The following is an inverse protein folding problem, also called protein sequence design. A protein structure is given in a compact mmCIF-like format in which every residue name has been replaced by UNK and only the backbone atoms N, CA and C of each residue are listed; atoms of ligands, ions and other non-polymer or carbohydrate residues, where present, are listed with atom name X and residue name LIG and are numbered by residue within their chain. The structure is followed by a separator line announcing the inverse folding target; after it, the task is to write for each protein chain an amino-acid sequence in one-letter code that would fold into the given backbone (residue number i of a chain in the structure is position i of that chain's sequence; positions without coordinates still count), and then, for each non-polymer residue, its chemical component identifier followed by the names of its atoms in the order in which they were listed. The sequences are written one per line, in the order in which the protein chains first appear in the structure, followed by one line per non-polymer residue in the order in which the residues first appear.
data_IF_331290756579
#
_entry.id   IF_331290756579
#
_cell.length_a   1.000
_cell.length_b   1.000
_cell.length_c   1.000
_cell.angle_alpha   90.00
_cell.angle_beta   90.00
_cell.angle_gamma   90.00
#
_symmetry.space_group_name_H-M   'P 1'
#
loop_
_entity.id
_entity.type
_entity.pdbx_description
1 polymer ?
#
# COMPACT_ATOMS: atom_id res chain seq x y z
N UNK A 1 34.62 -1.23 10.78
CA UNK A 1 32.54 -1.38 10.75
C UNK A 1 32.26 0.10 11.12
N UNK A 2 31.82 0.18 10.00
CA UNK A 2 31.16 2.21 9.93
C UNK A 2 30.01 1.62 11.09
N UNK A 3 29.63 2.51 11.90
CA UNK A 3 28.35 2.73 12.77
C UNK A 3 27.58 2.81 11.69
N UNK A 4 26.61 1.90 11.27
CA UNK A 4 25.31 2.52 10.66
C UNK A 4 24.28 3.11 12.05
N UNK A 5 23.70 3.70 11.30
CA UNK A 5 22.91 4.98 11.57
C UNK A 5 21.82 4.14 12.11
N UNK A 6 20.93 5.43 13.17
CA UNK A 6 20.13 4.55 14.21
C UNK A 6 19.14 3.95 13.13
N UNK A 7 18.86 5.12 12.12
CA UNK A 7 17.92 4.97 10.39
C UNK A 7 18.24 3.50 10.32
N UNK A 8 19.25 2.35 10.12
CA UNK A 8 18.95 1.59 9.64
C UNK A 8 19.08 0.45 10.81
N UNK A 9 17.98 -0.49 11.15
CA UNK A 9 18.21 -1.09 12.21
C UNK A 9 18.31 -2.73 11.67
N UNK A 10 19.34 -3.36 11.97
CA UNK A 10 19.07 -4.60 11.47
C UNK A 10 19.35 -5.75 12.58
N UNK A 11 18.55 -6.69 12.33
CA UNK A 11 18.15 -7.67 13.13
C UNK A 11 18.47 -9.02 12.80
N UNK A 12 18.99 -8.78 11.55
CA UNK A 12 19.61 -10.39 10.82
C UNK A 12 20.71 -9.85 9.67
N UNK A 13 21.53 -10.36 9.89
CA UNK A 13 22.58 -9.90 8.70
C UNK A 13 22.36 -10.15 7.43
N UNK A 14 21.57 -10.98 6.51
CA UNK A 14 21.12 -10.91 5.35
C UNK A 14 20.34 -9.63 5.04
N UNK A 15 20.02 -8.37 6.06
CA UNK A 15 19.66 -6.95 5.74
C UNK A 15 20.92 -6.22 5.25
N UNK A 16 21.93 -6.81 4.99
CA UNK A 16 23.34 -5.75 5.18
C UNK A 16 23.59 -6.25 3.28
N UNK A 17 23.01 -7.40 2.65
CA UNK A 17 22.98 -7.15 1.16
C UNK A 17 21.58 -6.71 0.68
N UNK A 18 20.55 -6.30 1.14
CA UNK A 18 19.63 -5.19 0.98
C UNK A 18 19.88 -3.95 1.00
N UNK A 19 20.61 -3.57 2.48
CA UNK A 19 21.10 -2.28 2.53
C UNK A 19 22.39 -1.30 1.05
N UNK A 20 22.85 -2.51 1.17
CA UNK A 20 24.54 -1.91 0.14
C UNK A 20 24.98 -1.16 0.90
N UNK A 21 25.93 -1.03 0.44
CA UNK A 21 27.46 -0.32 0.81
C UNK A 21 26.86 1.12 1.83
N UNK A 22 25.76 1.83 0.94
CA UNK A 22 25.75 3.01 1.12
C UNK A 22 24.18 3.62 1.49
N UNK A 23 23.27 2.95 2.76
CA UNK A 23 22.15 3.49 2.38
C UNK A 23 21.89 4.50 3.16
N UNK A 24 21.00 5.49 2.45
CA UNK A 24 20.26 6.93 2.87
C UNK A 24 19.28 7.22 2.86
N UNK A 25 18.65 7.48 3.85
CA UNK A 25 17.17 8.15 3.94
C UNK A 25 17.34 9.77 3.84
N UNK A 26 16.31 10.32 2.63
CA UNK A 26 16.31 11.89 2.45
C UNK A 26 15.04 12.47 2.55
N UNK A 27 14.60 13.25 3.00
CA UNK A 27 13.08 14.41 3.09
C UNK A 27 13.54 14.81 1.55
N UNK A 28 12.21 14.22 0.58
CA UNK A 28 12.02 15.26 -0.51
C UNK A 28 11.05 16.31 -0.40
N UNK A 29 9.89 16.07 0.02
CA UNK A 29 8.85 17.15 0.52
C UNK A 29 8.33 16.81 1.70
N UNK A 30 7.94 18.34 2.43
CA UNK A 30 7.09 18.20 3.58
C UNK A 30 6.41 19.61 3.59
N UNK A 31 4.76 19.00 3.98
CA UNK A 31 4.06 20.25 4.33
C UNK A 31 3.48 20.32 5.59
N UNK A 32 3.42 20.31 6.51
CA UNK A 32 3.16 20.39 8.24
C UNK A 32 1.42 20.95 7.31
N UNK A 33 0.97 21.26 6.93
CA UNK A 33 -0.23 22.05 7.07
C UNK A 33 -1.76 20.83 6.28
N UNK A 34 -0.72 20.05 5.19
CA UNK A 34 -1.27 19.57 4.66
C UNK A 34 -0.72 17.75 4.79
N UNK A 35 -1.71 17.21 5.19
CA UNK A 35 -1.28 15.28 4.79
C UNK A 35 -1.24 14.90 3.30
N UNK A 36 -0.38 15.31 2.55
CA UNK A 36 -0.56 14.68 0.94
C UNK A 36 0.32 13.83 0.74
N UNK A 37 1.06 12.93 1.48
CA UNK A 37 1.83 11.94 1.19
C UNK A 37 1.28 10.99 2.32
N UNK A 38 0.30 10.73 1.83
CA UNK A 38 -0.38 9.31 2.83
C UNK A 38 -0.54 7.80 2.08
N UNK A 39 -1.05 8.12 1.16
CA UNK A 39 -1.51 6.51 0.59
C UNK A 39 -1.15 6.52 -0.74
N UNK A 40 -1.38 4.91 -0.88
CA UNK A 40 -1.76 4.74 -3.01
C UNK A 40 -0.38 5.48 -3.73
N UNK A 41 0.63 4.87 -2.87
CA UNK A 41 1.65 5.62 -3.93
C UNK A 41 2.09 4.41 -5.47
N UNK A 42 1.84 5.31 -6.44
CA UNK A 42 2.16 4.46 -8.32
C UNK A 42 3.05 4.96 -8.71
N UNK A 43 3.88 4.89 -8.88
CA UNK A 43 5.17 4.47 -9.18
C UNK A 43 5.45 4.70 -11.27
N UNK A 44 5.11 6.19 -11.88
CA UNK A 44 5.59 5.44 -13.43
C UNK A 44 6.70 6.03 -13.78
N UNK A 45 7.05 3.90 -14.41
CA UNK A 45 8.93 4.66 -14.40
C UNK A 45 9.11 5.02 -15.57
N UNK A 46 8.31 5.22 -16.72
CA UNK A 46 8.57 5.73 -18.31
C UNK A 46 8.78 7.07 -17.99
N UNK A 47 7.63 7.80 -17.42
CA UNK A 47 7.90 9.42 -17.10
C UNK A 47 8.85 9.37 -15.44
N UNK A 48 8.79 8.89 -14.76
CA UNK A 48 9.88 8.88 -13.36
C UNK A 48 8.61 10.13 -12.65
N UNK A 49 7.60 9.78 -12.59
CA UNK A 49 6.68 10.72 -11.75
C UNK A 49 6.12 9.53 -10.86
N UNK A 50 5.51 9.82 -9.67
CA UNK A 50 4.72 9.38 -8.51
C UNK A 50 3.43 9.86 -8.59
N UNK A 51 2.75 9.63 -8.20
CA UNK A 51 0.99 9.85 -8.03
C UNK A 51 1.20 8.80 -6.68
N UNK A 52 0.14 9.95 -5.97
CA UNK A 52 0.33 9.93 -4.12
C UNK A 52 -1.63 9.91 -3.91
N UNK A 53 -2.00 9.72 -2.83
CA UNK A 53 -3.03 9.82 -1.93
C UNK A 53 -2.76 11.38 -1.24
N UNK A 54 -3.37 12.37 -0.59
CA UNK A 54 -3.65 12.89 0.91
C UNK A 54 -4.15 12.26 1.43
N UNK A 55 -4.04 12.13 3.20
CA UNK A 55 -5.03 12.11 4.22
C UNK A 55 -6.36 12.67 4.30
N UNK A 56 -7.09 12.31 4.75
CA UNK A 56 -8.32 13.16 4.74
C UNK A 56 -8.35 14.63 4.91
N UNK A 57 -8.10 15.71 4.45
CA UNK A 57 -8.11 17.35 4.88
C UNK A 57 -9.46 17.64 4.92
N UNK A 58 -9.83 18.50 5.98
CA UNK A 58 -11.00 19.51 6.64
C UNK A 58 -10.69 20.59 6.03
N UNK A 59 -11.58 20.97 5.28
CA UNK A 59 -11.69 22.75 4.89
C UNK A 59 -12.57 23.48 6.17
N UNK A 60 -12.03 24.90 6.42
CA UNK A 60 -12.33 25.44 7.42
C UNK A 60 -14.57 25.38 7.39
N UNK A 61 -15.11 24.81 7.06
CA UNK A 61 -16.39 24.69 6.71
C UNK A 61 -16.83 23.16 7.44
N UNK A 62 -15.65 22.21 7.66
CA UNK A 62 -15.65 20.89 8.09
C UNK A 62 -15.57 19.89 6.47
N UNK A 63 -15.76 20.15 5.61
CA UNK A 63 -15.61 19.27 4.14
C UNK A 63 -14.65 18.43 4.29
N UNK A 64 -14.78 17.63 4.06
CA UNK A 64 -14.10 16.22 3.81
C UNK A 64 -13.41 15.95 2.51
N UNK A 65 -12.19 15.97 2.05
CA UNK A 65 -11.56 15.76 0.67
C UNK A 65 -10.39 14.89 0.85
N UNK A 66 -10.02 13.91 -0.03
CA UNK A 66 -8.76 14.04 -0.73
C UNK A 66 -8.05 13.90 -1.79
N UNK A 67 -7.07 14.34 -1.78
CA UNK A 67 -6.30 14.90 -3.31
C UNK A 67 -5.24 14.18 -3.75
N UNK A 68 -5.60 13.79 -5.08
CA UNK A 68 -4.07 13.14 -5.56
C UNK A 68 -3.12 14.18 -6.09
N UNK A 69 -2.12 13.38 -6.04
CA UNK A 69 -1.05 14.43 -5.93
C UNK A 69 -0.11 14.07 -7.25
N UNK A 70 0.43 14.63 -7.81
CA UNK A 70 1.98 13.80 -9.00
C UNK A 70 3.10 14.56 -8.25
N UNK A 71 3.66 13.75 -8.44
CA UNK A 71 5.27 14.04 -8.19
C UNK A 71 6.54 13.86 -9.02
N UNK A 72 7.06 14.73 -9.23
CA UNK A 72 8.24 15.38 -10.04
C UNK A 72 9.36 14.54 -9.59
N UNK A 73 10.03 13.44 -9.47
CA UNK A 73 11.10 12.90 -9.18
C UNK A 73 12.25 13.57 -9.84
N UNK A 74 12.33 13.58 -10.70
CA UNK A 74 13.16 14.24 -11.50
C UNK A 74 14.02 15.74 -11.31
N UNK A 75 13.15 16.19 -10.30
CA UNK A 75 13.55 17.54 -9.81
C UNK A 75 13.94 17.73 -8.43
N UNK A 76 14.46 18.48 -8.11
CA UNK A 76 15.45 19.12 -7.49
C UNK A 76 15.28 20.70 -7.21
N UNK A 77 14.48 20.80 -5.79
CA UNK A 77 13.29 20.19 -5.21
C UNK A 77 12.48 19.59 -5.60
N UNK A 78 11.91 18.20 -5.33
CA UNK A 78 10.71 17.77 -5.89
C UNK A 78 10.08 18.13 -6.02
N UNK A 79 8.56 18.61 -7.30
CA UNK A 79 8.24 19.20 -7.43
C UNK A 79 6.50 18.43 -7.12
N UNK A 80 5.23 19.40 -6.45
CA UNK A 80 4.06 18.16 -7.00
C UNK A 80 3.23 19.41 -6.98
N UNK A 81 2.30 18.32 -7.99
CA UNK A 81 1.33 18.80 -8.57
C UNK A 81 -0.15 18.19 -8.02
N UNK A 82 -1.11 19.50 -7.44
CA UNK A 82 -2.35 18.45 -7.52
C UNK A 82 -3.09 18.36 -8.93
N UNK A 83 -4.07 17.22 -8.51
CA UNK A 83 -4.80 16.64 -9.89
C UNK A 83 -5.89 16.96 -9.52
N UNK A 84 -6.72 17.69 -10.37
CA UNK A 84 -7.93 17.89 -10.28
C UNK A 84 -8.87 16.59 -10.45
N UNK A 85 -9.35 16.02 -9.61
CA UNK A 85 -10.39 14.71 -9.80
C UNK A 85 -11.41 14.86 -9.70
N UNK A 86 -12.31 14.04 -10.63
CA UNK A 86 -13.82 13.56 -10.33
C UNK A 86 -14.01 12.54 -9.87
N UNK A 87 -12.91 12.00 -8.89
CA UNK A 87 -13.18 10.48 -8.15
C UNK A 87 -14.08 11.11 -6.65
N UNK A 88 -14.77 9.78 -6.55
CA UNK A 88 -15.36 10.67 -4.97
C UNK A 88 -14.66 9.75 -4.22
N UNK A 89 -13.49 10.17 -3.57
CA UNK A 89 -12.56 9.83 -2.60
C UNK A 89 -13.32 9.48 -1.09
N UNK A 90 -13.88 11.10 -0.62
CA UNK A 90 -14.29 11.13 0.37
C UNK A 90 -15.72 12.07 0.79
N UNK A 91 -16.29 11.99 -1.01
CA UNK A 91 -16.99 13.60 -1.00
C UNK A 91 -18.68 13.27 -2.02
N UNK A 92 -19.04 11.42 -1.22
CA UNK A 92 -20.02 11.20 -1.61
C UNK A 92 -20.04 10.51 -2.85
N UNK A 93 -20.52 9.40 -3.10
CA UNK A 93 -20.31 8.43 -4.58
C UNK A 93 -20.03 7.11 -3.71
N UNK A 94 -19.65 6.40 -4.75
CA UNK A 94 -19.59 4.46 -4.44
C UNK A 94 -17.97 4.34 -4.18
N UNK A 95 -18.19 2.87 -3.31
CA UNK A 95 -16.25 3.16 -3.48
C UNK A 95 -16.34 2.07 -4.10
N UNK A 96 -15.12 1.90 -4.71
CA UNK A 96 -14.89 1.01 -6.13
C UNK A 96 -13.52 1.38 -6.88
N UNK A 97 -12.94 0.48 -7.65
CA UNK A 97 -12.08 0.95 -8.72
C UNK A 97 -12.24 1.61 -9.91
N UNK A 98 -11.47 2.78 -9.51
CA UNK A 98 -11.53 3.80 -10.52
C UNK A 98 -10.58 3.88 -11.62
N UNK A 99 -9.98 3.97 -13.10
CA UNK A 99 -9.02 3.95 -13.99
C UNK A 99 -9.15 5.86 -13.89
N UNK A 100 -7.75 6.12 -13.57
CA UNK A 100 -7.51 7.51 -14.16
C UNK A 100 -6.64 7.71 -15.19
N UNK A 101 -6.28 8.84 -16.32
CA UNK A 101 -5.53 8.81 -17.13
C UNK A 101 -4.30 9.28 -16.45
N UNK A 102 -2.60 9.07 -16.62
CA UNK A 102 -1.71 9.91 -15.87
C UNK A 102 -1.59 11.07 -16.67
N UNK A 103 -1.78 11.36 -17.75
CA UNK A 103 -2.06 12.75 -18.60
C UNK A 103 -3.43 13.71 -18.49
N UNK A 104 -3.58 15.19 -18.37
CA UNK A 104 -4.14 15.67 -18.53
C UNK A 104 -4.93 15.51 -20.01
N UNK A 105 -6.37 15.89 -19.66
CA UNK A 105 -7.33 15.84 -18.73
C UNK A 105 -7.49 15.25 -17.16
N UNK A 106 -6.53 13.91 -17.48
CA UNK A 106 -6.56 13.54 -16.67
C UNK A 106 -8.30 12.90 -16.54
N UNK A 107 -8.30 12.33 -16.97
CA UNK A 107 -10.19 11.67 -17.43
C UNK A 107 -10.07 10.40 -16.52
N UNK A 108 -11.53 10.46 -15.77
CA UNK A 108 -11.66 8.78 -14.93
C UNK A 108 -12.69 8.04 -15.64
N UNK A 109 -13.21 6.93 -15.13
CA UNK A 109 -14.01 6.00 -15.16
C UNK A 109 -13.91 5.07 -13.84
N UNK A 110 -15.48 4.98 -13.56
CA UNK A 110 -15.91 4.09 -13.32
C UNK A 110 -15.65 2.58 -13.38
N UNK A 111 -14.60 1.54 -12.85
CA UNK A 111 -14.88 -0.18 -13.41
C UNK A 111 -15.70 -0.71 -12.58
N UNK A 112 -15.60 -0.68 -11.24
CA UNK A 112 -16.46 -1.73 -10.50
C UNK A 112 -16.75 -1.46 -9.31
N UNK A 113 -17.70 -1.46 -8.47
CA UNK A 113 -18.22 -0.59 -7.63
C UNK A 113 -18.66 -1.56 -6.92
N UNK A 114 -19.43 -2.92 -7.03
CA UNK A 114 -20.17 -3.82 -6.32
C UNK A 114 -19.97 -5.23 -6.17
N UNK A 115 -20.01 -6.00 -5.23
CA UNK A 115 -20.29 -7.76 -5.80
C UNK A 115 -21.62 -8.15 -5.41
N UNK A 116 -22.13 -8.21 -6.57
CA UNK A 116 -23.16 -8.97 -7.39
C UNK A 116 -24.62 -7.54 -6.92
N UNK A 117 -24.34 -6.40 -6.93
CA UNK A 117 -25.67 -5.93 -6.14
C UNK A 117 -25.20 -4.85 -4.97
N UNK A 118 -24.15 -6.19 -4.38
CA UNK A 118 -23.99 -5.37 -2.78
C UNK A 118 -23.06 -4.64 -3.22
N UNK A 119 -23.01 -2.76 -2.64
CA UNK A 119 -21.89 -1.91 -2.91
C UNK A 119 -20.74 -2.44 -2.18
N UNK A 120 -19.70 -2.11 -2.74
CA UNK A 120 -17.97 -2.36 -1.77
C UNK A 120 -18.37 -1.03 -0.41
N UNK A 121 -17.73 -1.74 0.42
CA UNK A 121 -17.72 -0.98 2.34
C UNK A 121 -16.65 0.22 1.74
N UNK A 122 -15.23 -0.18 1.63
CA UNK A 122 -14.64 1.24 1.47
C UNK A 122 -13.17 0.63 0.78
N UNK A 123 -12.77 -0.17 -0.17
CA UNK A 123 -11.69 -0.62 -1.41
C UNK A 123 -10.52 -0.06 -0.85
N UNK A 124 -9.63 -0.33 -0.50
CA UNK A 124 -8.82 0.27 0.25
C UNK A 124 -7.16 0.08 -0.31
N UNK A 125 -6.57 -0.63 -0.85
CA UNK A 125 -5.71 -1.44 -1.62
C UNK A 125 -5.41 -2.09 -2.75
N UNK A 126 -4.81 -2.20 -3.54
CA UNK A 126 -4.80 -2.94 -4.98
C UNK A 126 -3.79 -3.24 -5.40
N UNK A 127 -3.93 -4.67 -6.45
CA UNK A 127 -2.58 -5.30 -7.18
C UNK A 127 -3.28 -5.51 -8.19
N UNK A 128 -2.72 -5.34 -9.61
CA UNK A 128 -2.73 -5.90 -10.91
C UNK A 128 -1.71 -6.97 -10.39
N UNK A 129 -2.21 -8.22 -10.90
CA UNK A 129 -1.76 -9.73 -11.26
C UNK A 129 -1.53 -9.94 -12.64
N UNK A 130 -0.18 -10.37 -12.96
CA UNK A 130 0.18 -10.41 -14.22
C UNK A 130 -0.72 -11.06 -15.84
N UNK A 131 -1.66 -11.98 -15.31
CA UNK A 131 -2.77 -12.42 -15.54
C UNK A 131 -4.31 -11.35 -16.56
N UNK A 132 -3.72 -9.58 -15.68
CA UNK A 132 -4.78 -8.95 -16.41
C UNK A 132 -5.47 -8.90 -14.96
N UNK A 133 -5.87 -9.58 -14.05
CA UNK A 133 -6.84 -8.98 -12.99
C UNK A 133 -6.43 -8.47 -12.08
N UNK A 134 -7.23 -7.81 -11.27
CA UNK A 134 -6.97 -7.00 -10.81
C UNK A 134 -7.86 -7.52 -8.91
N UNK A 135 -7.02 -7.44 -7.85
CA UNK A 135 -7.10 -8.08 -6.85
C UNK A 135 -7.00 -6.90 -5.62
N UNK A 136 -8.32 -6.74 -4.79
CA UNK A 136 -8.38 -5.66 -3.87
C UNK A 136 -8.46 -6.25 -2.76
N UNK A 137 -8.94 -5.02 -1.45
CA UNK A 137 -9.18 -4.97 -0.39
C UNK A 137 -10.42 -4.17 -0.21
N UNK A 138 -11.11 -4.68 0.83
CA UNK A 138 -12.84 -3.95 1.01
C UNK A 138 -13.19 -3.72 2.65
N UNK A 139 -11.90 -3.21 3.00
CA UNK A 139 -12.11 -3.00 4.90
C UNK A 139 -13.60 -1.96 5.03
N UNK A 140 -13.51 -1.55 6.17
CA UNK A 140 -14.98 -0.50 6.48
C UNK A 140 -14.47 0.52 7.34
N UNK A 141 -13.45 0.85 6.89
CA UNK A 141 -12.47 2.28 7.14
C UNK A 141 -13.28 3.18 6.87
N UNK A 142 -13.90 3.57 5.27
CA UNK A 142 -14.49 4.35 5.14
C UNK A 142 -16.06 4.75 5.77
N UNK A 143 -16.66 3.53 6.52
CA UNK A 143 -17.17 3.48 7.38
C UNK A 143 -17.01 4.32 8.93
N UNK A 144 -16.35 3.37 9.37
CA UNK A 144 -15.61 3.71 10.64
C UNK A 144 -15.72 5.14 10.63
N UNK A 145 -15.17 6.22 9.71
CA UNK A 145 -14.58 7.41 9.74
C UNK A 145 -15.43 8.28 9.06
N UNK A 146 -16.87 7.96 8.88
CA UNK A 146 -17.89 8.60 8.93
C UNK A 146 -18.23 8.96 7.27
N UNK A 147 -17.63 8.80 6.51
CA UNK A 147 -17.74 9.44 5.02
C UNK A 147 -18.56 8.37 3.98
N UNK A 148 -18.60 7.08 4.70
CA UNK A 148 -19.14 5.85 4.17
C UNK A 148 -21.07 5.43 4.54
N UNK A 149 -21.38 5.08 4.04
CA UNK A 149 -22.36 4.22 4.60
C UNK A 149 -22.27 2.62 5.51
N UNK A 150 -23.32 2.59 6.22
CA UNK A 150 -22.95 1.37 6.98
C UNK A 150 -22.72 0.08 5.97
N UNK A 151 -21.67 -0.54 6.36
CA UNK A 151 -20.75 -1.86 5.20
C UNK A 151 -22.61 -2.80 4.76
N UNK A 152 -22.16 -3.67 3.76
CA UNK A 152 -23.28 -4.49 3.33
C UNK A 152 -22.64 -6.12 3.22
N UNK A 153 -21.21 -6.27 2.76
CA UNK A 153 -20.46 -6.87 2.92
C UNK A 153 -18.99 -7.14 3.99
N UNK A 154 -19.22 -8.00 3.95
CA UNK A 154 -17.52 -8.57 5.15
C UNK A 154 -16.40 -8.11 4.64
N UNK A 155 -15.51 -8.03 5.23
CA UNK A 155 -14.08 -7.44 4.89
C UNK A 155 -13.11 -8.78 4.52
N UNK A 156 -13.24 -8.07 3.23
CA UNK A 156 -12.57 -9.67 2.22
C UNK A 156 -11.75 -8.59 1.39
N UNK A 157 -11.19 -10.45 0.41
CA UNK A 157 -10.08 -9.88 -0.81
C UNK A 157 -11.11 -10.18 -1.75
N UNK A 158 -10.84 -9.73 -2.61
CA UNK A 158 -11.45 -9.88 -3.95
C UNK A 158 -10.68 -9.79 -5.15
N UNK A 159 -11.22 -10.37 -6.40
CA UNK A 159 -10.42 -10.39 -7.51
C UNK A 159 -11.69 -10.22 -8.88
N UNK A 160 -11.45 -9.18 -8.98
CA UNK A 160 -12.24 -8.89 -10.19
C UNK A 160 -11.13 -9.44 -11.75
N UNK A 161 -11.38 -10.52 -12.49
CA UNK A 161 -11.39 -10.55 -13.66
C UNK A 161 -12.38 -9.55 -14.96
N UNK A 162 -10.77 -8.54 -15.49
CA UNK A 162 -11.25 -7.58 -16.40
C UNK A 162 -11.60 -8.03 -17.66
N UNK A 163 -11.63 -9.10 -17.92
CA UNK A 163 -11.81 -10.12 -19.89
C UNK A 163 -13.10 -10.06 -19.62
N UNK A 164 -13.86 -11.59 -18.74
CA UNK A 164 -14.93 -11.72 -18.68
C UNK A 164 -15.94 -11.12 -17.56
N UNK A 165 -15.53 -10.20 -16.84
CA UNK A 165 -16.26 -9.21 -15.32
C UNK A 165 -16.42 -10.00 -14.21
N UNK A 166 -16.06 -11.23 -14.50
CA UNK A 166 -16.18 -12.23 -12.99
C UNK A 166 -15.52 -11.32 -11.99
N UNK A 167 -16.23 -10.98 -10.64
CA UNK A 167 -15.73 -10.70 -9.25
C UNK A 167 -15.79 -11.73 -8.05
N UNK A 168 -14.89 -12.86 -7.64
CA UNK A 168 -15.12 -13.01 -6.88
C UNK A 168 -14.22 -12.84 -5.54
N UNK A 169 -14.63 -13.29 -4.30
CA UNK A 169 -13.75 -13.66 -2.82
C UNK A 169 -13.10 -14.40 -2.85
N UNK A 170 -11.66 -14.19 -2.69
CA UNK A 170 -10.89 -14.93 -2.79
C UNK A 170 -10.26 -15.22 -1.51
N UNK A 171 -10.51 -14.63 -0.07
CA UNK A 171 -9.88 -14.64 1.22
C UNK A 171 -10.84 -13.80 1.84
N UNK A 172 -11.49 -14.32 3.12
CA UNK A 172 -12.18 -14.32 4.19
C UNK A 172 -11.15 -14.94 5.67
N UNK A 173 -11.86 -13.89 6.69
CA UNK A 173 -11.48 -14.13 8.10
C UNK A 173 -10.58 -12.77 8.49
N UNK A 174 -10.12 -12.05 7.87
CA UNK A 174 -9.60 -10.45 7.91
C UNK A 174 -10.68 -9.48 9.41
N UNK A 175 -9.50 -8.63 9.82
CA UNK A 175 -10.47 -7.99 10.96
C UNK A 175 -10.60 -6.53 9.97
N UNK A 176 -9.45 -6.40 8.90
CA UNK A 176 -9.60 -5.13 7.83
C UNK A 176 -8.56 -5.41 7.45
N UNK A 177 -8.57 -6.47 6.23
CA UNK A 177 -7.80 -6.18 5.40
C UNK A 177 -7.36 -5.20 4.42
N UNK A 178 -5.86 -4.37 4.36
CA UNK A 178 -5.32 -3.62 3.73
C UNK A 178 -4.66 -3.71 3.16
N UNK A 179 -3.04 -3.32 3.04
CA UNK A 179 -1.98 -3.73 1.99
C UNK A 179 -2.47 -5.07 1.22
N UNK A 180 -1.93 -5.26 -0.09
CA UNK A 180 -1.94 -6.90 -0.33
C UNK A 180 -1.07 -6.42 -1.71
N UNK A 181 0.02 -7.48 -1.77
CA UNK A 181 1.65 -7.84 -2.87
C UNK A 181 1.35 -9.50 -3.11
N UNK A 182 1.84 -9.72 -4.44
CA UNK A 182 2.31 -11.04 -4.92
C UNK A 182 3.89 -11.18 -4.46
N UNK A 183 4.30 -11.97 -4.35
CA UNK A 183 5.53 -12.83 -4.81
C UNK A 183 6.35 -12.81 -5.81
N UNK A 184 7.29 -12.33 -6.10
CA UNK A 184 7.74 -12.55 -7.88
C UNK A 184 7.86 -13.20 -8.67
N UNK A 185 6.98 -14.25 -8.37
CA UNK A 185 6.55 -15.53 -9.06
C UNK A 185 5.40 -15.74 -8.74
N UNK A 186 4.71 -14.76 -8.53
CA UNK A 186 3.00 -14.85 -8.03
C UNK A 186 2.65 -16.11 -7.52
N UNK A 187 2.91 -16.81 -7.03
CA UNK A 187 2.49 -17.68 -6.46
C UNK A 187 2.00 -17.90 -4.61
N UNK A 188 2.59 -16.67 -4.01
CA UNK A 188 2.33 -16.72 -3.06
C UNK A 188 1.50 -14.99 -3.07
N UNK A 189 0.65 -14.56 -1.98
CA UNK A 189 -0.13 -13.39 -2.01
C UNK A 189 0.16 -12.75 -0.45
N UNK A 190 -0.05 -12.01 -0.19
CA UNK A 190 0.42 -11.34 1.22
C UNK A 190 -0.56 -10.28 1.22
N UNK A 191 -1.40 -10.11 2.62
CA UNK A 191 -2.32 -9.31 2.81
C UNK A 191 -1.91 -9.00 4.69
N UNK A 192 -2.03 -7.87 4.23
CA UNK A 192 -2.18 -6.96 5.71
C UNK A 192 -3.51 -7.47 6.16
N UNK A 193 -3.32 -7.09 7.55
CA UNK A 193 -4.60 -7.09 8.79
C UNK A 193 -4.05 -6.30 9.90
N UNK A 194 -5.02 -5.21 9.53
CA UNK A 194 -5.05 -3.60 10.88
C UNK A 194 -5.81 -3.52 11.19
N UNK A 195 -6.72 -4.50 12.36
CA UNK A 195 -7.66 -4.62 12.84
C UNK A 195 -7.37 -3.76 14.13
N UNK A 196 -6.19 -3.76 14.46
CA UNK A 196 -5.43 -3.03 15.98
C UNK A 196 -5.57 -1.90 15.57
N UNK A 197 -5.99 -0.88 14.56
CA UNK A 197 -6.14 0.11 13.98
C UNK A 197 -7.81 0.61 13.89
N UNK A 198 -8.40 1.65 14.34
CA UNK A 198 -9.86 1.72 14.02
C UNK A 198 -9.77 3.35 12.82
N UNK A 199 -11.17 3.34 13.10
CA UNK A 199 -10.87 4.71 11.06
C UNK A 199 -10.89 6.07 11.94
N UNK A 200 -11.29 6.14 13.69
CA UNK A 200 -11.56 7.27 14.40
C UNK A 200 -9.75 7.27 15.08
N UNK A 201 -9.17 6.34 14.95
CA UNK A 201 -7.62 6.30 15.61
C UNK A 201 -7.41 6.20 16.60
N UNK A 202 -8.47 5.27 17.56
CA UNK A 202 -8.17 4.00 18.54
C UNK A 202 -7.92 3.30 18.18
N UNK A 203 -6.94 2.70 19.43
CA UNK A 203 -6.51 1.01 18.88
C UNK A 203 -6.75 -0.03 20.51
N UNK A 204 -6.49 -1.32 19.24
CA UNK A 204 -7.04 -2.22 20.97
C UNK A 204 -6.21 -3.37 20.44
N UNK A 205 -5.41 -3.42 21.29
CA UNK A 205 -4.10 -4.31 22.17
C UNK A 205 -4.71 -5.93 21.60
N UNK A 206 -5.57 -6.38 21.53
CA UNK A 206 -6.25 -7.58 21.42
C UNK A 206 -6.54 -8.05 20.12
N UNK A 207 -6.17 -6.88 19.13
CA UNK A 207 -6.30 -7.03 17.79
C UNK A 207 -5.61 -7.54 17.06
N UNK A 208 -5.68 -7.71 15.45
CA UNK A 208 -4.73 -8.69 14.71
C UNK A 208 -3.96 -7.01 14.11
N UNK A 209 -2.25 -7.64 13.73
CA UNK A 209 -1.47 -6.31 13.21
C UNK A 209 -0.76 -7.18 12.65
N UNK A 210 -1.28 -7.66 11.77
CA UNK A 210 -0.58 -9.05 11.29
C UNK A 210 -0.23 -9.77 9.44
N UNK A 211 0.59 -9.97 9.15
CA UNK A 211 0.81 -10.24 7.83
C UNK A 211 0.11 -11.54 7.70
N UNK A 212 -0.20 -11.98 6.73
CA UNK A 212 -1.01 -13.26 6.41
C UNK A 212 -0.63 -13.75 5.14
N UNK A 213 -0.08 -14.53 4.48
CA UNK A 213 0.62 -15.45 3.74
C UNK A 213 -0.27 -16.49 2.95
N UNK A 214 -0.68 -16.52 1.88
CA UNK A 214 -1.60 -17.80 1.00
C UNK A 214 -0.96 -18.22 -0.23
N UNK A 215 -0.86 -19.68 -0.11
CA UNK A 215 -0.09 -20.46 -1.73
C UNK A 215 -1.83 -20.00 -3.00
N UNK A 216 -0.66 -19.36 -4.11
CA UNK A 216 -2.06 -19.11 -5.31
C UNK A 216 -2.16 -20.37 -5.61
N UNK A 217 -2.98 -21.38 -5.94
CA UNK A 217 -3.51 -22.57 -6.09
C UNK A 217 -4.21 -22.70 -7.42
N UNK A 218 -4.39 -23.66 -8.77
CA UNK A 218 -5.54 -23.38 -9.69
C UNK A 218 -6.25 -25.15 -9.09
N UNK A 219 -7.58 -24.79 -9.13
CA UNK A 219 -8.50 -25.90 -8.75
C UNK A 219 -9.67 -25.34 -9.87
N UNK A 220 -10.07 -26.57 -10.69
CA UNK A 220 -10.97 -26.51 -11.92
C UNK A 220 -11.08 -25.19 -13.43
N UNK A 221 -9.61 -24.91 -13.58
CA UNK A 221 -9.08 -23.88 -13.95
C UNK A 221 -8.90 -22.57 -13.65
N UNK A 222 -9.62 -22.43 -12.08
CA UNK A 222 -9.49 -21.17 -11.75
C UNK A 222 -8.83 -20.92 -10.15
N UNK A 223 -8.04 -19.72 -9.82
CA UNK A 223 -7.52 -19.33 -8.77
C UNK A 223 -8.05 -19.11 -7.89
N UNK A 224 -7.40 -19.90 -6.49
CA UNK A 224 -7.65 -20.06 -5.07
C UNK A 224 -6.56 -19.39 -4.13
N UNK A 225 -6.88 -18.78 -3.01
CA UNK A 225 -5.98 -18.69 -2.15
C UNK A 225 -6.17 -20.27 -1.16
N UNK A 226 -4.96 -20.51 -0.36
CA UNK A 226 -5.13 -21.91 0.18
C UNK A 226 -3.71 -21.79 1.11
N UNK A 227 -4.07 -22.21 2.35
CA UNK A 227 -2.46 -22.57 3.34
C UNK A 227 -2.44 -21.15 3.79
N UNK A 228 -3.86 -20.54 4.24
CA UNK A 228 -3.49 -19.00 5.18
C UNK A 228 -2.40 -19.93 5.92
N UNK A 229 -1.92 -18.89 5.99
CA UNK A 229 -0.81 -18.62 7.63
C UNK A 229 -0.50 -16.94 8.05
N UNK A 230 0.10 -17.12 9.96
CA UNK A 230 0.69 -15.98 9.51
C UNK A 230 1.35 -16.08 9.41
N UNK A 231 2.03 -14.90 8.26
CA UNK A 231 3.52 -14.76 7.86
C UNK A 231 4.47 -13.93 9.03
N UNK A 232 4.06 -12.91 9.41
CA UNK A 232 4.56 -11.93 9.85
C UNK A 232 3.57 -10.64 11.03
N UNK A 233 3.82 -10.15 12.36
CA UNK A 233 3.32 -9.47 12.76
C UNK A 233 4.23 -7.88 13.04
N UNK A 234 3.51 -7.27 12.89
CA UNK A 234 3.96 -5.71 13.50
C UNK A 234 4.53 -5.19 14.70
N UNK A 235 5.40 -5.11 15.44
CA UNK A 235 6.16 -4.55 16.67
C UNK A 235 5.29 -3.64 16.84
N UNK A 236 5.38 -2.23 16.17
CA UNK A 236 4.80 -1.28 16.20
C UNK A 236 3.89 -0.87 15.27
N UNK A 237 3.03 -0.45 15.51
CA UNK A 237 1.90 -0.01 15.23
C UNK A 237 1.09 -1.17 13.99
N UNK A 238 0.13 -0.79 12.73
CA UNK A 238 -0.05 -1.75 12.11
C UNK A 238 1.29 -2.11 10.70
N UNK A 239 1.20 -3.07 10.36
CA UNK A 239 1.87 -3.64 8.79
C UNK A 239 0.44 -2.94 7.89
N UNK A 240 1.28 -1.33 6.87
CA UNK A 240 -0.07 -0.96 6.30
C UNK A 240 0.20 -1.55 4.87
N UNK A 241 0.64 -0.66 4.08
CA UNK A 241 1.03 -0.97 2.28
C UNK A 241 1.86 -1.70 2.49
N UNK A 242 1.62 -2.29 1.55
CA UNK A 242 3.41 -4.23 1.67
C UNK A 242 3.23 -3.80 0.08
N UNK A 243 4.84 -4.66 -0.17
CA UNK A 243 5.24 -4.42 -0.97
C UNK A 243 6.64 -6.01 -1.25
N UNK A 244 6.62 -6.67 -2.33
CA UNK A 244 8.16 -7.51 -2.43
C UNK A 244 8.77 -7.35 -3.42
N UNK A 245 10.14 -7.26 -3.28
CA UNK A 245 11.35 -7.52 -3.86
C UNK A 245 11.40 -8.70 -4.94
N UNK A 246 12.67 -8.54 -5.72
CA UNK A 246 12.63 -9.77 -6.21
C UNK A 246 13.35 -10.62 -5.98
N UNK A 247 13.88 -10.19 -5.08
CA UNK A 247 14.33 -11.78 -3.84
C UNK A 247 13.35 -12.78 -2.87
N UNK A 248 12.01 -11.92 -3.21
CA UNK A 248 11.08 -12.56 -2.38
C UNK A 248 11.66 -11.87 -0.99
N UNK A 249 11.59 -11.02 -0.22
CA UNK A 249 11.69 -10.23 1.12
C UNK A 249 10.48 -9.42 1.25
N UNK A 250 9.65 -8.98 1.89
CA UNK A 250 8.24 -8.33 2.28
C UNK A 250 8.70 -7.30 2.99
N UNK A 251 7.89 -5.99 2.55
CA UNK A 251 8.12 -4.90 3.04
C UNK A 251 7.13 -4.44 3.64
N UNK A 252 7.01 -3.95 4.33
CA UNK A 252 5.58 -3.33 4.92
C UNK A 252 5.66 -1.81 5.64
N UNK A 253 5.26 -0.83 5.35
CA UNK A 253 4.98 0.43 5.98
C UNK A 253 4.71 0.02 7.64
N UNK A 254 5.43 0.72 8.69
CA UNK A 254 4.48 -0.07 9.48
C UNK A 254 4.96 1.44 10.84
N UNK A 255 4.11 1.25 12.03
CA UNK A 255 3.86 2.64 12.69
C UNK A 255 5.93 3.16 13.27
N UNK A 256 6.27 1.94 12.69
CA UNK A 256 8.30 2.96 13.14
C UNK A 256 8.73 3.38 12.32
N UNK A 257 8.45 2.68 10.84
CA UNK A 257 8.86 3.02 9.07
C UNK A 257 8.46 1.81 8.46
N UNK A 258 9.56 1.72 7.68
CA UNK A 258 9.54 0.57 6.63
C UNK A 258 10.30 -0.58 7.55
N UNK A 259 9.26 -1.70 7.72
CA UNK A 259 9.74 -3.40 8.49
C UNK A 259 9.98 -4.33 7.12
N UNK A 260 11.18 -4.76 6.89
CA UNK A 260 11.93 -6.08 6.24
C UNK A 260 11.95 -6.97 6.92
N UNK A 261 10.88 -7.93 5.95
CA UNK A 261 11.15 -9.71 6.22
C UNK A 261 11.54 -10.79 5.03
N UNK A 262 12.40 -11.60 5.48
CA UNK A 262 12.51 -12.53 4.58
C UNK A 262 11.71 -13.04 3.94
N UNK A 263 11.52 -14.12 3.24
CA UNK A 263 10.20 -14.80 1.97
C UNK A 263 9.60 -16.27 2.98
N UNK A 264 10.60 -16.28 4.66
CA UNK A 264 10.20 -17.28 5.61
C UNK A 264 9.47 -16.17 6.47
N UNK A 265 9.27 -15.32 6.69
CA UNK A 265 8.80 -14.28 7.89
C UNK A 265 9.97 -13.94 9.04
N UNK A 266 10.68 -14.47 8.88
CA UNK A 266 11.81 -13.63 9.90
C UNK A 266 12.16 -11.79 9.16
N UNK A 267 12.33 -11.42 10.40
CA UNK A 267 12.55 -9.88 10.45
C UNK A 267 14.09 -9.65 9.91
N UNK A 268 14.58 -9.21 9.09
CA UNK A 268 15.67 -8.77 8.56
C UNK A 268 16.20 -7.40 9.24
N UNK A 269 15.15 -6.30 9.16
CA UNK A 269 15.41 -5.64 9.52
C UNK A 269 14.80 -4.43 9.52
N UNK A 270 14.60 -2.99 9.85
CA UNK A 270 13.92 -1.54 9.80
C UNK A 270 14.46 -0.58 9.60
N UNK A 271 13.57 0.03 8.54
CA UNK A 271 14.26 1.33 8.17
C UNK A 271 12.99 2.66 8.93
N UNK A 272 14.02 2.80 10.02
CA UNK A 272 13.00 3.81 10.77
C UNK A 272 12.69 5.08 10.01
N UNK A 273 11.55 5.43 10.60
CA UNK A 273 11.18 7.20 9.68
C UNK A 273 10.41 7.11 10.90
N UNK A 274 10.32 8.45 11.39
CA UNK A 274 9.64 8.87 12.34
C UNK A 274 8.29 9.74 12.20
N UNK A 275 7.06 8.99 13.19
CA UNK A 275 5.82 8.98 12.41
C UNK A 275 5.11 7.90 11.74
N UNK A 276 6.05 7.24 11.38
CA UNK A 276 5.89 5.33 10.53
C UNK A 276 6.01 5.63 9.19
N UNK A 277 5.38 4.92 7.95
CA UNK A 277 5.01 4.95 6.90
C UNK A 277 3.53 4.08 6.48
N UNK A 278 2.47 4.77 6.05
CA UNK A 278 1.48 3.71 5.89
C UNK A 278 1.24 3.64 4.25
N UNK A 279 1.51 3.97 3.26
CA UNK A 279 2.06 3.18 1.91
C UNK A 279 4.12 3.68 1.72
N UNK A 280 4.38 2.95 0.30
CA UNK A 280 5.45 3.09 -0.35
C UNK A 280 5.61 2.42 -1.28
N UNK A 281 6.24 2.90 -2.48
CA UNK A 281 6.48 2.40 -3.80
C UNK A 281 8.06 2.08 -4.20
N UNK A 282 8.58 0.92 -5.23
CA UNK A 282 10.06 0.94 -5.79
C UNK A 282 9.69 1.57 -6.38
N UNK A 283 10.75 2.92 -6.31
CA UNK A 283 11.41 3.39 -7.31
C UNK A 283 12.66 2.65 -8.09
N UNK A 284 13.11 3.52 -9.07
CA UNK A 284 14.32 2.72 -10.06
C UNK A 284 15.79 2.26 -8.93
N UNK A 285 16.40 1.70 -9.08
CA UNK A 285 17.75 1.29 -8.51
C UNK A 285 17.77 1.07 -6.66
N UNK A 286 17.05 0.22 -6.16
CA UNK A 286 17.04 0.48 -4.90
C UNK A 286 16.28 1.74 -3.79
N UNK A 287 15.67 2.74 -5.25
CA UNK A 287 14.60 3.31 -4.58
C UNK A 287 13.62 3.16 -3.89
N UNK A 288 13.62 3.35 -2.51
CA UNK A 288 12.07 3.20 -1.93
C UNK A 288 11.38 4.72 -1.74
N UNK A 289 10.31 5.29 -2.39
CA UNK A 289 9.59 6.24 -2.13
C UNK A 289 8.41 5.90 -0.69
N UNK A 290 8.60 6.91 0.78
CA UNK A 290 8.21 6.38 1.47
C UNK A 290 7.15 7.20 2.18
N UNK A 291 5.68 7.24 2.08
CA UNK A 291 4.48 8.35 2.49
C UNK A 291 4.53 8.19 4.33
N UNK A 292 4.92 9.26 4.81
CA UNK A 292 4.66 9.72 5.88
C UNK A 292 4.01 11.02 6.57
N UNK A 293 2.21 10.86 6.03
CA UNK A 293 1.43 11.61 5.80
C UNK A 293 2.02 13.23 5.49
N UNK A 294 2.65 14.38 6.60
CA UNK A 294 3.33 15.27 6.07
C UNK A 294 4.40 15.45 5.06
N UNK A 295 5.18 14.20 5.29
CA UNK A 295 6.62 14.29 4.28
C UNK A 295 6.29 12.90 3.43
N UNK A 296 7.08 13.43 2.41
CA UNK A 296 7.63 12.56 1.17
C UNK A 296 9.38 11.94 1.57
N UNK A 297 9.81 11.12 1.68
CA UNK A 297 10.68 10.43 2.20
C UNK A 297 11.41 9.47 0.63
N UNK A 298 12.78 9.95 0.69
CA UNK A 298 13.89 8.83 -0.38
C UNK A 298 14.46 7.78 0.50
N UNK A 299 14.51 6.62 0.27
CA UNK A 299 15.19 5.59 0.53
C UNK A 299 15.50 5.15 -0.62
N UNK A 300 17.30 5.20 -0.27
CA UNK A 300 18.14 4.29 -1.11
C UNK A 300 18.52 3.47 -0.69
N UNK A 301 18.40 1.53 -1.00
CA UNK A 301 19.24 0.76 -0.10
C UNK A 301 20.67 0.43 -1.59
N UNK A 302 20.97 -1.12 -1.65
CA UNK A 302 21.83 -1.36 -2.65
C UNK A 302 20.83 -1.45 -3.80
N UNK A 303 21.77 -1.24 -5.46
CA UNK A 303 21.53 -0.39 -6.42
C UNK A 303 20.86 -1.37 -6.93
N UNK A 304 20.80 -2.92 -7.09
CA UNK A 304 20.29 -4.19 -7.37
C UNK A 304 19.14 -4.54 -6.63
N UNK A 305 18.64 -4.54 -5.38
CA UNK A 305 17.05 -3.95 -4.95
C UNK A 305 15.78 -3.92 -5.87
N UNK A 306 15.10 -4.72 -6.47
CA UNK A 306 14.18 -3.94 -7.53
C UNK A 306 13.07 -4.45 -6.62
N UNK A 307 11.74 -3.84 -6.77
CA UNK A 307 10.38 -4.45 -6.30
C UNK A 307 9.87 -4.77 -7.50
N UNK A 308 9.24 -6.12 -7.07
CA UNK A 308 8.62 -7.02 -8.07
C UNK A 308 7.79 -6.31 -8.62
N UNK A 309 6.51 -6.03 -8.57
CA UNK A 309 5.49 -5.85 -9.37
C UNK A 309 5.61 -4.83 -10.68
N UNK A 310 6.92 -4.04 -10.62
CA UNK A 310 7.64 -3.72 -11.90
C UNK A 310 8.87 -4.07 -12.66
N UNK A 311 9.44 -4.93 -11.36
CA UNK A 311 10.94 -5.13 -12.34
C UNK A 311 12.09 -4.27 -12.06
N UNK A 312 11.83 -3.43 -11.07
CA UNK A 312 12.75 -2.05 -11.33
C UNK A 312 13.49 -1.48 -9.82
#
# INVERSE_FOLDING_TARGET
MTKLSKTFQIHDERFHSILGPTPTLRLLAGNESCPFAHEASVFMASTNHLFITSSRIKDAQGEQSVRITRVHLNETPVKCEEIPTSIPLTNGGPSGLYLMSTTPPYTTKLLKEDFYGRPFSSVNDVVVHSDGSIWFTDPTYGFEQGYRPKPSLPSQVYRWNTVNGNTRVMADEFGKPNGICFSPDEKTVYVTDTHWLHGDGSTDDQRVSSIYAFDVSIYHGEPFLTNRRLFAMADKGIPDGIKCDLEGNVYSGCGDGINVWSPGGVLLGRILIDGGVANFCFGRRGEIIALNEHRLWRVRLGGDVKGALLGI
#
